data_IF_979905088556
#
_entry.id   IF_979905088556
#
_cell.length_a   1.000
_cell.length_b   1.000
_cell.length_c   1.000
_cell.angle_alpha   90.00
_cell.angle_beta   90.00
_cell.angle_gamma   90.00
#
_symmetry.space_group_name_H-M   'P 1'
#
loop_
_entity.id
_entity.type
_entity.pdbx_description
1 polymer ?
#
# COMPACT_ATOMS: atom_id res chain seq x y z
N UNK A 1 -26.81 -10.93 3.46
CA UNK A 1 -26.10 -9.20 4.26
C UNK A 1 -25.04 -9.16 3.80
N UNK A 2 -23.96 -8.58 4.14
CA UNK A 2 -22.53 -8.24 3.61
C UNK A 2 -21.73 -9.16 4.20
N UNK A 3 -22.37 -9.49 5.61
CA UNK A 3 -21.68 -10.14 6.55
C UNK A 3 -21.76 -11.57 5.45
N UNK A 4 -22.91 -12.48 5.51
CA UNK A 4 -22.83 -13.64 4.38
C UNK A 4 -22.10 -13.47 3.33
N UNK A 5 -21.86 -12.29 2.31
CA UNK A 5 -20.98 -12.87 1.49
C UNK A 5 -19.33 -12.57 1.84
N UNK A 6 -19.31 -11.95 2.88
CA UNK A 6 -18.06 -12.29 3.51
C UNK A 6 -17.72 -13.28 3.81
N UNK A 7 -18.63 -14.05 4.55
CA UNK A 7 -18.32 -15.26 5.28
C UNK A 7 -18.13 -16.23 3.95
N UNK A 8 -19.05 -16.33 3.31
CA UNK A 8 -18.90 -17.30 2.40
C UNK A 8 -17.38 -17.36 1.22
N UNK A 9 -17.12 -15.87 0.84
CA UNK A 9 -15.85 -15.41 0.06
C UNK A 9 -14.75 -16.31 0.97
N UNK A 10 -14.57 -15.91 2.19
CA UNK A 10 -13.73 -16.43 3.55
C UNK A 10 -13.98 -18.02 3.09
N UNK A 11 -14.75 -18.86 3.32
CA UNK A 11 -15.09 -20.19 3.32
C UNK A 11 -14.22 -20.62 1.43
N UNK A 12 -14.68 -19.38 0.75
CA UNK A 12 -14.68 -20.11 -0.74
C UNK A 12 -12.52 -20.06 -0.53
N UNK A 13 -12.33 -18.97 0.17
CA UNK A 13 -11.00 -18.67 -0.05
C UNK A 13 -9.85 -19.90 0.64
N UNK A 14 -10.60 -20.27 1.72
CA UNK A 14 -9.77 -21.15 2.41
C UNK A 14 -9.52 -22.86 1.67
N UNK A 15 -10.63 -22.99 1.08
CA UNK A 15 -11.17 -24.20 -0.28
C UNK A 15 -10.37 -24.20 -1.11
N UNK A 16 -10.42 -22.80 -1.87
CA UNK A 16 -9.00 -22.82 -2.83
C UNK A 16 -7.73 -22.22 -2.25
N UNK A 17 -7.15 -22.42 -1.43
CA UNK A 17 -6.18 -22.32 -0.69
C UNK A 17 -5.74 -23.72 -0.65
N UNK A 18 -6.54 -24.56 -0.16
CA UNK A 18 -5.95 -26.25 0.27
C UNK A 18 -5.71 -26.71 -0.95
N UNK A 19 -6.60 -26.55 -2.16
CA UNK A 19 -6.41 -26.90 -3.61
C UNK A 19 -4.95 -26.27 -3.95
N UNK A 20 -4.39 -24.84 -4.02
CA UNK A 20 -3.35 -24.24 -4.13
C UNK A 20 -2.37 -25.00 -3.65
N UNK A 21 -2.37 -24.89 -2.40
CA UNK A 21 -1.18 -25.72 -1.48
C UNK A 21 -0.93 -26.79 -1.87
N UNK A 22 -1.46 -28.17 -2.36
CA UNK A 22 -1.64 -29.24 -2.94
C UNK A 22 -0.96 -29.31 -4.13
N UNK A 23 -1.09 -28.16 -5.15
CA UNK A 23 -0.73 -28.23 -6.56
C UNK A 23 0.49 -28.65 -6.84
N UNK A 24 0.71 -29.58 -8.18
CA UNK A 24 1.82 -30.01 -8.20
C UNK A 24 2.99 -29.26 -9.03
N UNK A 25 4.16 -28.70 -8.16
CA UNK A 25 4.92 -27.71 -8.81
C UNK A 25 6.07 -28.58 -9.98
N UNK A 26 5.93 -29.66 -10.35
CA UNK A 26 6.98 -30.43 -11.35
C UNK A 26 5.65 -29.91 -12.88
N UNK A 27 4.33 -29.39 -12.99
CA UNK A 27 3.71 -29.20 -13.71
C UNK A 27 3.40 -27.60 -13.95
N UNK A 28 3.51 -26.94 -12.92
CA UNK A 28 3.40 -25.68 -12.61
C UNK A 28 4.60 -25.23 -12.19
N UNK A 29 5.79 -24.89 -12.40
CA UNK A 29 7.25 -24.83 -11.52
C UNK A 29 7.25 -23.14 -11.10
N UNK A 30 6.12 -22.01 -11.99
CA UNK A 30 6.21 -21.09 -11.39
C UNK A 30 5.21 -20.74 -10.91
N UNK A 31 3.69 -21.49 -10.55
CA UNK A 31 2.61 -21.24 -9.89
C UNK A 31 2.19 -20.56 -10.71
N UNK A 32 2.35 -20.23 -12.25
CA UNK A 32 1.50 -19.49 -12.94
C UNK A 32 0.31 -20.00 -12.75
N UNK A 33 -0.04 -20.86 -13.23
CA UNK A 33 -1.56 -20.93 -13.88
C UNK A 33 -2.58 -22.01 -11.85
N UNK A 34 -1.45 -22.32 -11.37
CA UNK A 34 -2.21 -22.43 -10.23
C UNK A 34 -2.59 -20.87 -9.19
N UNK A 35 -1.78 -20.01 -9.63
CA UNK A 35 -1.92 -18.57 -8.86
C UNK A 35 -2.85 -17.88 -9.64
N UNK A 36 -3.52 -17.82 -10.72
CA UNK A 36 -4.09 -17.89 -11.91
C UNK A 36 -5.54 -17.51 -11.41
N UNK A 37 -5.93 -19.43 -11.28
CA UNK A 37 -6.92 -20.25 -11.09
C UNK A 37 -7.42 -19.56 -9.58
N UNK A 38 -6.29 -19.91 -8.30
CA UNK A 38 -6.62 -18.96 -7.38
C UNK A 38 -7.83 -17.63 -7.23
N UNK A 39 -6.78 -16.66 -7.71
CA UNK A 39 -6.87 -15.53 -7.78
C UNK A 39 -8.22 -14.98 -8.58
N UNK A 40 -8.84 -15.86 -10.08
CA UNK A 40 -9.97 -15.55 -10.87
C UNK A 40 -11.03 -15.86 -9.93
N UNK A 41 -10.71 -16.69 -9.26
CA UNK A 41 -11.91 -17.63 -8.26
C UNK A 41 -12.09 -16.16 -6.97
N UNK A 42 -11.03 -16.03 -6.38
CA UNK A 42 -10.83 -14.77 -5.37
C UNK A 42 -11.32 -13.70 -5.99
N UNK A 43 -11.11 -13.08 -7.08
CA UNK A 43 -11.57 -11.75 -7.76
C UNK A 43 -13.00 -12.14 -7.99
N UNK A 44 -13.82 -12.66 -8.62
CA UNK A 44 -15.28 -13.19 -8.97
C UNK A 44 -15.76 -13.43 -7.20
N UNK A 45 -15.26 -13.95 -6.18
CA UNK A 45 -16.32 -14.29 -5.21
C UNK A 45 -16.07 -12.45 -4.44
N UNK A 46 -15.59 -11.25 -4.91
CA UNK A 46 -15.44 -9.88 -5.07
C UNK A 46 -16.49 -9.17 -5.65
N UNK A 47 -16.99 -9.80 -6.42
CA UNK A 47 -17.76 -9.33 -8.04
C UNK A 47 -17.29 -8.87 -8.82
N UNK A 48 -15.69 -9.14 -9.05
CA UNK A 48 -15.16 -8.60 -9.99
C UNK A 48 -15.00 -9.07 -11.65
N UNK A 49 -15.08 -8.73 -12.85
CA UNK A 49 -15.40 -9.45 -13.85
C UNK A 49 -13.74 -9.05 -14.33
N UNK A 50 -12.68 -10.08 -14.58
CA UNK A 50 -11.79 -10.14 -15.14
C UNK A 50 -11.70 -10.27 -16.39
N UNK A 51 -11.34 -9.31 -17.58
CA UNK A 51 -11.13 -9.64 -18.77
C UNK A 51 -9.58 -9.84 -19.16
N UNK A 52 -9.15 -11.03 -19.72
CA UNK A 52 -8.17 -11.78 -20.21
C UNK A 52 -7.42 -11.02 -21.23
N UNK A 53 -6.53 -10.35 -21.26
CA UNK A 53 -5.83 -9.59 -22.52
C UNK A 53 -4.22 -10.62 -22.99
N UNK A 54 -4.72 -11.31 -24.48
CA UNK A 54 -3.94 -12.44 -24.74
C UNK A 54 -2.76 -11.26 -25.07
N UNK A 55 -2.73 -9.93 -25.25
CA UNK A 55 -1.66 -8.89 -26.01
C UNK A 55 -1.37 -7.80 -25.04
N UNK A 56 0.01 -7.06 -25.31
CA UNK A 56 0.29 -6.19 -24.74
C UNK A 56 -0.80 -4.92 -24.56
N UNK A 57 -1.24 -4.04 -23.58
CA UNK A 57 -1.98 -2.97 -23.86
C UNK A 57 -0.83 -1.66 -24.35
N UNK A 58 -1.15 -1.02 -25.25
CA UNK A 58 -0.25 0.37 -25.87
C UNK A 58 -0.89 1.54 -25.13
N UNK A 59 -0.06 1.97 -24.45
CA UNK A 59 -0.20 3.71 -23.81
C UNK A 59 0.65 4.19 -24.20
N UNK A 60 0.39 5.93 -24.86
CA UNK A 60 1.49 6.61 -24.78
C UNK A 60 2.72 6.16 -25.14
N UNK A 61 2.65 5.46 -26.27
CA UNK A 61 4.03 4.91 -27.54
C UNK A 61 4.66 3.97 -26.84
N UNK A 62 4.06 3.18 -25.69
CA UNK A 62 4.74 1.94 -24.82
C UNK A 62 3.24 0.88 -24.82
N UNK A 63 4.34 -0.37 -24.67
CA UNK A 63 3.69 -1.62 -24.71
C UNK A 63 3.56 -2.23 -22.92
N UNK A 64 2.56 -2.39 -22.72
CA UNK A 64 2.63 -2.72 -21.21
C UNK A 64 2.01 -4.43 -21.17
N UNK A 65 2.57 -5.40 -20.40
CA UNK A 65 1.71 -6.31 -20.15
C UNK A 65 1.13 -6.51 -19.13
N UNK A 66 0.15 -6.25 -19.40
CA UNK A 66 -1.01 -5.99 -18.25
C UNK A 66 -2.52 -7.21 -18.77
N UNK A 67 -2.02 -8.34 -18.26
CA UNK A 67 -2.82 -9.55 -18.53
C UNK A 67 -4.11 -9.72 -18.30
N UNK A 68 -4.90 -8.90 -17.10
CA UNK A 68 -6.19 -8.37 -16.94
C UNK A 68 -6.40 -7.13 -16.93
N UNK A 69 -7.96 -6.84 -17.65
CA UNK A 69 -8.90 -5.81 -16.57
C UNK A 69 -10.33 -5.95 -16.27
N UNK A 70 -10.52 -4.70 -15.58
CA UNK A 70 -11.82 -5.15 -15.33
C UNK A 70 -12.91 -3.83 -16.17
N UNK A 71 -13.77 -4.34 -17.13
CA UNK A 71 -13.83 -3.01 -18.00
C UNK A 71 -15.45 -2.29 -17.04
N UNK A 72 -15.92 -2.99 -15.98
CA UNK A 72 -17.16 -2.68 -15.37
C UNK A 72 -16.53 -1.34 -14.14
N UNK A 73 -15.25 -1.49 -13.90
CA UNK A 73 -14.33 -0.59 -12.94
C UNK A 73 -13.56 0.46 -13.77
N UNK A 74 -13.83 1.27 -14.88
CA UNK A 74 -13.25 1.87 -15.84
C UNK A 74 -12.00 0.98 -15.98
N UNK A 75 -11.46 -0.06 -16.97
CA UNK A 75 -10.67 -0.68 -17.40
C UNK A 75 -9.19 -0.49 -16.07
N UNK A 76 -10.11 -0.99 -14.85
CA UNK A 76 -9.09 -1.15 -13.57
C UNK A 76 -8.21 -2.42 -14.08
N UNK A 77 -6.44 -1.77 -14.40
CA UNK A 77 -5.50 -3.09 -14.32
C UNK A 77 -5.19 -3.99 -13.25
N UNK A 78 -5.07 -5.10 -13.42
CA UNK A 78 -4.70 -6.30 -12.76
C UNK A 78 -3.59 -6.89 -13.41
N UNK A 79 -2.42 -6.97 -12.80
CA UNK A 79 -1.57 -8.02 -12.98
C UNK A 79 -1.45 -9.50 -12.14
N UNK A 80 -1.91 -10.74 -12.31
CA UNK A 80 -1.82 -11.41 -11.86
C UNK A 80 -0.49 -12.63 -12.40
N UNK A 81 0.46 -12.72 -11.36
CA UNK A 81 1.63 -13.33 -11.44
C UNK A 81 1.95 -14.48 -10.67
N UNK A 82 2.53 -15.74 -11.14
CA UNK A 82 3.25 -16.98 -10.51
C UNK A 82 3.84 -16.30 -9.31
N UNK A 83 3.81 -17.03 -8.27
CA UNK A 83 4.65 -17.22 -6.81
C UNK A 83 5.93 -17.37 -6.66
N UNK A 84 6.45 -18.08 -7.89
CA UNK A 84 7.64 -18.90 -7.98
C UNK A 84 8.82 -17.71 -9.04
N UNK A 85 9.59 -17.50 -8.49
CA UNK A 85 10.34 -16.95 -9.15
C UNK A 85 11.39 -17.56 -10.52
N UNK A 86 11.33 -19.00 -10.29
CA UNK A 86 12.54 -20.09 -11.07
C UNK A 86 13.83 -19.83 -9.94
N UNK A 87 14.20 -19.71 -9.38
CA UNK A 87 15.46 -19.61 -8.59
C UNK A 87 15.14 -19.52 -7.21
N UNK A 88 15.85 -20.91 -6.99
CA UNK A 88 15.77 -21.63 -5.80
C UNK A 88 16.26 -21.22 -4.53
N UNK A 89 17.11 -20.58 -4.39
CA UNK A 89 17.79 -19.65 -3.88
C UNK A 89 17.02 -18.26 -3.12
N UNK A 90 16.01 -17.64 -4.29
CA UNK A 90 15.36 -16.48 -4.18
C UNK A 90 13.81 -17.38 -3.59
N UNK A 91 13.21 -18.44 -4.42
CA UNK A 91 12.48 -18.90 -3.11
C UNK A 91 12.60 -19.15 -2.08
N UNK A 92 13.45 -19.95 -1.66
CA UNK A 92 13.73 -19.83 -0.72
C UNK A 92 14.00 -18.99 0.69
N UNK A 93 14.36 -17.83 0.43
CA UNK A 93 14.45 -16.36 0.87
C UNK A 93 12.99 -15.53 1.17
N UNK A 94 11.99 -16.16 0.52
CA UNK A 94 10.76 -15.39 0.85
C UNK A 94 10.64 -14.57 0.45
N UNK A 95 11.48 -14.22 -0.82
CA UNK A 95 11.06 -12.85 -1.99
C UNK A 95 9.50 -12.95 -2.92
N UNK A 96 9.32 -11.70 -2.51
CA UNK A 96 7.46 -11.48 -2.89
C UNK A 96 8.35 -11.39 -4.70
N UNK A 97 7.49 -12.26 -5.29
CA UNK A 97 7.79 -12.53 -7.00
C UNK A 97 7.11 -10.92 -7.49
N UNK A 98 6.04 -10.05 -6.79
CA UNK A 98 5.75 -8.52 -6.59
C UNK A 98 6.90 -7.81 -7.80
N UNK A 99 7.96 -7.85 -6.73
CA UNK A 99 9.12 -6.86 -6.51
C UNK A 99 10.23 -7.38 -7.88
N UNK A 100 10.26 -8.62 -8.00
CA UNK A 100 10.99 -9.23 -8.88
C UNK A 100 10.82 -9.91 -10.37
N UNK A 101 11.52 -9.88 -11.28
CA UNK A 101 11.34 -10.31 -12.52
C UNK A 101 11.18 -12.07 -12.25
N UNK A 102 9.80 -12.39 -12.92
CA UNK A 102 9.84 -13.52 -12.89
C UNK A 102 10.14 -14.39 -14.27
N UNK A 103 10.96 -15.70 -14.13
CA UNK A 103 11.56 -16.45 -15.49
C UNK A 103 9.93 -16.79 -16.28
N UNK A 104 10.57 -16.91 -17.76
CA UNK A 104 9.49 -17.09 -18.59
C UNK A 104 8.51 -15.92 -18.72
N UNK A 105 8.35 -15.18 -18.08
CA UNK A 105 7.59 -13.79 -19.05
C UNK A 105 8.04 -13.25 -19.81
N UNK A 106 7.42 -12.29 -20.67
CA UNK A 106 7.77 -11.48 -21.12
C UNK A 106 7.85 -10.36 -20.65
N UNK A 107 7.50 -9.67 -19.32
CA UNK A 107 8.01 -8.39 -18.88
C UNK A 107 9.64 -8.13 -18.50
N UNK A 108 10.05 -7.12 -18.93
CA UNK A 108 11.56 -6.47 -18.68
C UNK A 108 11.21 -5.85 -17.10
N UNK A 109 10.32 -5.52 -16.61
CA UNK A 109 9.90 -5.24 -15.17
C UNK A 109 9.70 -6.11 -14.15
N UNK A 110 10.07 -6.03 -13.03
CA UNK A 110 8.74 -6.51 -11.37
C UNK A 110 7.35 -6.27 -12.06
N UNK A 111 6.56 -6.94 -12.01
CA UNK A 111 5.06 -6.97 -11.94
C UNK A 111 4.50 -5.40 -10.92
N UNK A 112 5.16 -4.95 -10.06
CA UNK A 112 5.07 -3.65 -9.13
C UNK A 112 5.62 -2.71 -10.17
N UNK A 113 6.55 -2.68 -10.82
CA UNK A 113 7.45 -1.26 -11.30
C UNK A 113 6.70 -1.69 -13.16
N UNK A 114 6.00 -2.67 -13.82
CA UNK A 114 5.48 -2.85 -14.51
C UNK A 114 3.87 -2.21 -14.61
N UNK A 115 3.43 -2.45 -13.31
CA UNK A 115 2.24 -1.44 -12.77
C UNK A 115 2.11 0.03 -12.95
N UNK A 116 3.59 0.30 -12.16
CA UNK A 116 3.24 2.00 -11.96
C UNK A 116 4.00 2.72 -12.72
N UNK A 117 4.96 1.63 -14.06
CA UNK A 117 4.85 2.82 -15.13
C UNK A 117 3.20 2.62 -15.99
N UNK A 118 2.91 1.55 -16.06
CA UNK A 118 1.07 1.73 -16.68
C UNK A 118 0.69 3.00 -16.26
N UNK A 119 0.36 2.92 -14.39
CA UNK A 119 -0.73 4.31 -14.25
C UNK A 119 0.26 5.34 -14.57
N UNK A 120 1.50 5.66 -14.51
CA UNK A 120 2.04 6.51 -14.58
C UNK A 120 2.20 6.93 -16.28
N UNK A 121 1.41 6.23 -17.33
CA UNK A 121 1.79 6.31 -18.72
C UNK A 121 0.07 6.49 -18.85
N UNK A 122 -1.08 6.35 -18.31
CA UNK A 122 -2.30 6.27 -18.39
C UNK A 122 -3.45 7.13 -17.52
N UNK A 123 -4.09 7.51 -17.14
CA UNK A 123 -5.24 8.47 -16.34
C UNK A 123 -5.80 7.31 -15.36
N UNK A 124 -5.59 5.82 -15.08
CA UNK A 124 -5.67 5.38 -14.38
C UNK A 124 -4.82 5.79 -12.90
N UNK A 125 -6.26 5.66 -11.93
CA UNK A 125 -5.45 6.00 -10.22
C UNK A 125 -5.07 4.76 -10.03
N UNK A 126 -6.01 3.48 -9.90
CA UNK A 126 -5.39 2.43 -9.29
C UNK A 126 -5.25 1.02 -10.29
N UNK A 127 -4.33 0.32 -9.22
CA UNK A 127 -4.01 -0.99 -10.05
C UNK A 127 -3.81 -2.04 -9.35
N UNK A 128 -3.97 -3.43 -9.43
CA UNK A 128 -4.20 -4.06 -8.80
C UNK A 128 -2.38 -5.09 -9.19
N UNK A 129 -1.82 -5.39 -8.01
CA UNK A 129 -0.40 -6.66 -8.53
C UNK A 129 -0.94 -7.66 -7.63
N UNK A 130 -0.72 -9.01 -7.84
CA UNK A 130 -0.70 -9.71 -6.91
C UNK A 130 -0.12 -11.64 -7.45
N UNK A 131 0.49 -12.04 -6.53
CA UNK A 131 0.86 -13.91 -6.81
C UNK A 131 0.48 -14.33 -6.03
N UNK A 132 -0.78 -14.49 -5.91
CA UNK A 132 -1.73 -15.07 -4.88
C UNK A 132 -1.24 -15.33 -3.23
N UNK A 133 -0.08 -15.23 -2.93
CA UNK A 133 0.54 -14.90 -1.75
C UNK A 133 0.53 -13.54 -0.83
N UNK A 134 0.51 -12.24 -1.99
CA UNK A 134 0.15 -11.15 -1.60
C UNK A 134 -0.52 -10.66 -2.36
N UNK A 135 -1.71 -9.87 -1.58
CA UNK A 135 -2.16 -8.68 -2.97
C UNK A 135 -1.78 -6.96 -2.71
N UNK A 136 -1.99 -6.46 -3.35
CA UNK A 136 -1.46 -5.08 -3.58
C UNK A 136 -2.16 -4.78 -4.41
N UNK A 137 -3.46 -3.06 -3.45
CA UNK A 137 -3.57 -2.39 -4.35
C UNK A 137 -2.53 -0.99 -4.54
N UNK A 138 -2.46 -0.57 -5.84
CA UNK A 138 -1.39 0.58 -6.08
C UNK A 138 -2.22 1.86 -6.15
N UNK A 139 -1.73 3.13 -5.64
CA UNK A 139 -2.37 3.65 -6.02
C UNK A 139 -1.04 5.00 -6.85
N UNK A 140 -1.56 5.37 -8.07
CA UNK A 140 -1.11 6.53 -9.15
C UNK A 140 -1.59 7.99 -8.16
N UNK A 141 0.15 8.65 -7.75
CA UNK A 141 0.29 9.63 -6.87
C UNK A 141 0.72 11.12 -7.97
N UNK A 142 0.84 10.53 -8.73
CA UNK A 142 1.25 11.56 -9.87
C UNK A 142 2.99 12.03 -9.27
N UNK A 143 3.17 11.78 -8.41
CA UNK A 143 5.03 11.90 -8.26
C UNK A 143 5.37 10.70 -7.99
N UNK A 144 6.64 11.11 -8.70
CA UNK A 144 7.71 9.82 -9.08
C UNK A 144 8.31 9.11 -7.72
N UNK A 145 8.16 9.72 -6.26
CA UNK A 145 9.08 9.54 -5.49
C UNK A 145 8.55 8.76 -4.23
N UNK A 146 7.01 9.04 -4.14
CA UNK A 146 5.77 7.99 -3.42
C UNK A 146 5.34 7.07 -4.32
N UNK A 147 5.67 5.64 -3.14
CA UNK A 147 5.15 4.37 -3.38
C UNK A 147 3.83 4.35 -2.48
N UNK A 148 2.95 4.37 -2.89
CA UNK A 148 1.48 4.61 -2.65
C UNK A 148 1.10 2.81 -2.55
N UNK A 149 1.02 2.51 -1.82
CA UNK A 149 -0.11 0.85 -1.72
C UNK A 149 0.00 0.43 -0.45
N UNK A 150 -1.41 -0.16 -0.46
CA UNK A 150 -1.93 -0.75 0.53
C UNK A 150 -1.07 -3.05 0.19
N UNK A 151 -0.79 -3.39 1.22
CA UNK A 151 -0.34 -4.28 0.56
C UNK A 151 -1.33 -5.58 2.06
N UNK A 152 -1.64 -6.92 1.05
CA UNK A 152 -1.96 -7.52 2.36
C UNK A 152 -1.57 -9.16 2.09
N UNK A 153 -1.16 -9.86 2.86
CA UNK A 153 -0.50 -11.06 3.25
C UNK A 153 -1.66 -12.36 3.43
N UNK A 154 -2.12 -12.85 1.80
CA UNK A 154 -3.61 -13.98 2.17
C UNK A 154 -2.89 -15.16 2.02
N UNK A 155 -1.34 -15.17 2.30
CA UNK A 155 -0.87 -16.68 2.79
C UNK A 155 -1.44 -16.56 4.35
N UNK A 156 -0.40 -15.88 5.26
CA UNK A 156 -0.83 -15.62 6.45
C UNK A 156 -2.54 -14.83 6.87
N UNK A 157 -3.18 -14.45 6.27
CA UNK A 157 -4.37 -14.62 6.33
C UNK A 157 -4.95 -16.00 6.57
N UNK A 158 -4.78 -16.80 5.77
CA UNK A 158 -5.45 -17.69 5.36
C UNK A 158 -5.16 -19.04 6.10
N UNK A 159 -3.52 -18.84 6.39
CA UNK A 159 -2.87 -20.31 7.04
C UNK A 159 -2.62 -19.79 9.00
N UNK A 160 -2.86 -18.72 9.41
CA UNK A 160 -2.85 -18.32 10.97
C UNK A 160 -4.66 -18.12 11.01
N UNK A 161 -5.59 -18.13 9.65
CA UNK A 161 -7.18 -17.89 10.10
C UNK A 161 -7.50 -16.44 10.59
N UNK A 162 -6.75 -15.46 9.94
CA UNK A 162 -6.63 -13.88 10.61
C UNK A 162 -8.42 -13.64 9.31
N UNK A 163 -9.54 -13.97 10.22
CA UNK A 163 -10.48 -13.60 9.40
C UNK A 163 -10.96 -12.10 9.51
N UNK A 164 -10.56 -11.45 10.27
CA UNK A 164 -10.70 -10.05 11.03
C UNK A 164 -10.23 -9.25 9.75
N UNK A 165 -8.65 -9.70 9.33
CA UNK A 165 -7.84 -8.85 8.03
C UNK A 165 -8.76 -9.30 6.63
N UNK A 166 -9.43 -10.33 6.94
CA UNK A 166 -9.80 -11.14 5.80
C UNK A 166 -10.75 -9.92 5.23
N UNK A 167 -11.79 -9.75 6.45
CA UNK A 167 -12.94 -9.10 6.45
C UNK A 167 -12.92 -7.78 6.25
N UNK A 168 -11.95 -7.04 6.82
CA UNK A 168 -11.32 -5.64 5.97
C UNK A 168 -10.90 -5.60 4.61
N UNK A 169 -9.70 -6.52 4.33
CA UNK A 169 -9.02 -6.81 2.76
C UNK A 169 -11.06 -7.13 1.98
N UNK A 170 -11.53 -7.72 2.52
CA UNK A 170 -12.94 -7.68 1.59
C UNK A 170 -13.53 -6.04 1.40
N UNK A 171 -13.54 -5.55 2.24
CA UNK A 171 -14.05 -4.13 2.26
C UNK A 171 -13.87 -3.30 1.78
N UNK A 172 -12.67 -3.29 1.37
CA UNK A 172 -11.68 -2.16 1.09
C UNK A 172 -11.92 -2.50 -0.73
N UNK A 173 -11.43 -3.60 -0.97
CA UNK A 173 -11.22 -4.18 -2.22
C UNK A 173 -12.78 -4.67 -2.92
N UNK A 174 -13.69 -4.82 -2.69
CA UNK A 174 -15.01 -5.44 -2.85
C UNK A 174 -15.42 -4.03 -4.41
N UNK A 175 -15.54 -4.25 -5.35
CA UNK A 175 -15.86 -3.88 -6.69
C UNK A 175 -16.78 -2.35 -6.10
N UNK A 176 -17.65 -2.52 -5.41
CA UNK A 176 -18.52 -1.02 -4.98
C UNK A 176 -17.45 0.01 -4.23
N UNK A 177 -16.44 -0.07 -4.60
CA UNK A 177 -15.45 0.34 -3.74
C UNK A 177 -14.57 1.51 -5.24
N UNK A 178 -14.84 1.12 -6.29
CA UNK A 178 -14.51 1.64 -7.03
C UNK A 178 -15.55 2.14 -8.20
N UNK A 179 -15.32 3.44 -8.29
CA UNK A 179 -16.64 4.50 -9.16
C UNK A 179 -15.99 3.90 -10.87
N UNK A 180 -17.64 4.17 -11.45
CA UNK A 180 -17.03 3.99 -12.88
C UNK A 180 -17.30 5.76 -13.08
N UNK A 181 -17.67 6.74 -13.09
CA UNK A 181 -18.16 7.60 -13.46
C UNK A 181 -17.36 8.99 -13.11
N UNK A 182 -16.71 9.00 -12.19
CA UNK A 182 -15.57 9.97 -11.77
C UNK A 182 -14.69 9.82 -10.92
N UNK A 183 -13.35 10.11 -10.68
CA UNK A 183 -12.76 10.35 -9.49
C UNK A 183 -13.35 10.56 -8.16
N UNK A 184 -14.02 11.82 -8.52
CA UNK A 184 -14.74 12.76 -6.86
C UNK A 184 -16.10 11.42 -6.35
N UNK A 185 -16.37 10.36 -7.31
CA UNK A 185 -17.54 9.40 -6.95
C UNK A 185 -16.84 8.20 -6.10
N UNK A 186 -15.46 8.09 -6.29
CA UNK A 186 -14.74 6.81 -6.06
C UNK A 186 -15.07 6.79 -4.58
N UNK A 187 -15.40 5.64 -3.86
CA UNK A 187 -15.52 6.14 -2.34
C UNK A 187 -14.03 5.70 -1.95
N UNK A 188 -12.77 4.81 -2.80
CA UNK A 188 -12.04 5.12 -2.19
C UNK A 188 -10.91 6.08 -2.19
N UNK A 189 -11.11 6.77 -3.15
CA UNK A 189 -10.72 8.81 -3.47
C UNK A 189 -10.86 9.11 -2.32
N UNK A 190 -12.13 9.23 -2.11
CA UNK A 190 -13.17 10.02 -0.68
C UNK A 190 -12.33 9.63 0.49
N UNK A 191 -12.08 8.43 0.55
CA UNK A 191 -11.58 7.98 2.20
C UNK A 191 -9.88 8.24 2.10
N UNK A 192 -8.89 8.24 0.71
CA UNK A 192 -7.68 8.78 0.33
C UNK A 192 -7.62 10.55 0.79
N UNK A 193 -8.55 11.45 0.68
CA UNK A 193 -8.59 12.42 0.42
C UNK A 193 -9.25 12.61 2.15
N UNK A 194 -9.91 12.37 2.58
CA UNK A 194 -10.23 12.72 4.19
C UNK A 194 -9.00 12.26 5.00
N UNK A 195 -8.38 11.03 4.89
CA UNK A 195 -7.00 10.37 4.59
C UNK A 195 -5.78 11.47 5.20
N UNK A 196 -5.99 12.15 3.69
CA UNK A 196 -5.09 13.44 4.01
C UNK A 196 -5.27 14.39 4.42
N UNK A 197 -6.39 14.82 4.91
CA UNK A 197 -7.10 16.10 5.77
C UNK A 197 -6.76 15.67 7.04
N UNK A 198 -7.36 14.80 7.48
CA UNK A 198 -7.04 14.36 8.70
C UNK A 198 -5.22 13.96 9.56
N UNK A 199 -4.24 14.00 8.31
CA UNK A 199 -2.73 13.91 8.37
C UNK A 199 -2.54 14.99 8.82
N UNK A 200 -3.23 16.34 7.55
CA UNK A 200 -2.56 17.62 7.96
C UNK A 200 -2.91 18.33 9.15
N UNK A 201 -4.37 18.12 9.61
CA UNK A 201 -5.03 18.55 10.87
C UNK A 201 -4.16 17.96 12.20
N UNK A 202 -3.46 16.99 12.35
CA UNK A 202 -2.49 16.14 12.82
C UNK A 202 -1.30 16.77 13.20
N UNK A 203 -0.97 16.74 12.02
CA UNK A 203 0.15 17.63 12.00
C UNK A 203 0.52 18.71 12.33
N UNK A 204 -0.69 19.45 11.95
CA UNK A 204 -1.08 21.33 12.42
C UNK A 204 -1.20 20.99 13.75
N UNK A 205 -1.99 20.68 14.63
CA UNK A 205 -2.52 20.47 15.52
C UNK A 205 -0.80 19.71 16.55
N UNK A 206 -0.24 19.42 16.59
CA UNK A 206 1.29 18.64 16.76
C UNK A 206 1.88 19.96 16.79
N UNK A 207 2.72 20.50 15.56
CA UNK A 207 3.13 21.57 15.40
C UNK A 207 2.62 22.84 16.31
N UNK A 208 1.37 23.23 16.97
CA UNK A 208 0.99 23.80 17.67
C UNK A 208 1.37 23.41 19.07
N UNK A 209 0.98 22.31 19.60
CA UNK A 209 1.62 21.42 20.47
C UNK A 209 3.10 21.56 21.15
N UNK A 210 3.57 21.17 19.76
CA UNK A 210 5.46 21.60 20.19
C UNK A 210 5.56 23.10 20.51
N UNK A 211 5.35 24.06 19.89
CA UNK A 211 5.41 25.11 19.52
C UNK A 211 5.03 25.61 21.28
N UNK A 212 3.66 25.85 21.66
CA UNK A 212 3.32 25.85 23.50
C UNK A 212 3.85 25.22 24.36
N UNK A 213 4.70 23.89 23.89
CA UNK A 213 5.94 23.24 25.15
C UNK A 213 6.97 24.00 25.10
N UNK A 214 7.66 24.83 23.87
CA UNK A 214 8.85 25.30 24.10
C UNK A 214 8.66 26.68 24.28
N UNK A 215 7.19 27.34 24.44
CA UNK A 215 7.32 28.95 24.95
C UNK A 215 6.90 28.12 26.27
N UNK A 216 6.46 27.43 26.96
CA UNK A 216 5.86 27.51 28.01
C UNK A 216 7.93 26.83 28.70
N UNK A 217 8.42 26.01 28.56
CA UNK A 217 9.51 25.35 28.56
C UNK A 217 10.81 26.92 28.90
N UNK A 218 10.66 27.39 27.45
CA UNK A 218 11.33 28.62 27.57
C UNK A 218 11.22 29.66 28.78
N UNK A 219 9.97 29.76 29.00
CA UNK A 219 9.58 30.63 30.16
C UNK A 219 9.80 30.53 31.05
N UNK A 220 10.19 28.87 31.36
CA UNK A 220 10.54 28.27 32.87
C UNK A 220 11.90 28.22 33.34
N UNK A 221 12.35 28.37 32.11
CA UNK A 221 13.83 28.63 31.66
C UNK A 221 14.40 29.83 32.02
N UNK A 222 13.98 30.80 31.55
CA UNK A 222 14.17 32.27 31.31
C UNK A 222 13.53 32.85 32.34
N UNK A 223 12.37 32.62 32.77
CA UNK A 223 11.73 33.33 34.52
C UNK A 223 11.51 32.37 35.79
N UNK A 224 11.99 31.18 35.33
CA UNK A 224 12.32 30.64 36.65
C UNK A 224 12.73 31.42 37.77
N UNK A 225 12.61 31.24 39.16
CA UNK A 225 13.56 31.36 40.48
C UNK A 225 14.17 30.75 40.91
N UNK A 226 15.10 30.06 39.94
CA UNK A 226 16.24 28.83 40.26
C UNK A 226 17.67 29.38 40.15
N UNK A 227 18.73 29.47 41.06
CA UNK A 227 19.81 29.45 41.25
C UNK A 227 20.79 29.48 39.72
N UNK A 228 20.20 28.36 38.91
CA UNK A 228 20.57 27.91 37.70
C UNK A 228 20.50 28.61 36.43
N UNK A 229 19.00 29.41 36.82
CA UNK A 229 18.60 30.01 35.47
C UNK A 229 18.72 31.70 35.87
N UNK A 230 19.56 32.02 36.82
CA UNK A 230 20.07 33.17 36.88
C UNK A 230 21.41 33.52 36.37
N UNK A 231 22.36 32.25 36.22
CA UNK A 231 23.43 31.96 35.84
C UNK A 231 23.13 31.95 33.85
N UNK A 232 21.83 31.51 33.49
CA UNK A 232 21.46 31.65 31.93
C UNK A 232 20.94 32.64 31.55
N UNK A 233 20.16 33.47 32.55
CA UNK A 233 19.43 34.86 32.09
C UNK A 233 21.31 35.78 32.09
N UNK A 234 22.26 36.01 32.82
CA UNK A 234 22.84 36.39 32.77
C UNK A 234 23.97 36.27 31.87
N UNK A 235 24.14 35.19 31.31
CA UNK A 235 24.99 34.88 29.92
C UNK A 235 23.94 34.88 28.30
N UNK A 236 22.56 35.11 28.44
CA UNK A 236 21.65 35.53 27.52
C UNK A 236 22.29 36.97 27.60
N UNK A 237 22.08 37.77 29.00
CA UNK A 237 22.55 39.84 28.95
C UNK A 237 24.00 40.11 28.34
N UNK A 238 24.67 39.10 28.58
CA UNK A 238 25.65 38.93 28.09
C UNK A 238 26.77 38.71 26.94
N UNK A 239 25.17 37.77 26.19
CA UNK A 239 25.11 37.47 24.81
C UNK A 239 26.00 36.72 24.87
N UNK A 240 26.47 35.60 25.47
CA UNK A 240 27.21 34.68 25.21
C UNK A 240 26.41 33.54 25.46
N UNK A 241 25.47 33.86 25.61
CA UNK A 241 23.35 32.77 24.54
C UNK A 241 22.91 33.19 23.88
N UNK A 242 22.44 32.70 22.84
CA UNK A 242 21.38 33.40 21.90
C UNK A 242 19.97 32.92 21.85
N UNK A 243 19.22 33.43 21.10
CA UNK A 243 17.90 32.39 21.38
C UNK A 243 17.70 31.27 20.35
N UNK A 244 18.86 31.45 19.62
CA UNK A 244 18.68 30.19 18.53
C UNK A 244 19.27 28.96 19.24
N UNK A 245 20.53 29.12 20.09
CA UNK A 245 21.06 27.78 21.16
C UNK A 245 19.94 27.71 21.86
N UNK A 246 19.14 28.87 22.56
CA UNK A 246 18.31 28.10 23.80
C UNK A 246 16.96 27.19 22.47
N UNK A 247 16.76 27.61 21.55
CA UNK A 247 16.02 26.99 20.64
C UNK A 247 16.59 25.56 20.81
N UNK A 248 17.20 25.69 19.96
CA UNK A 248 18.20 24.19 19.98
C UNK A 248 18.26 23.10 20.61
N UNK A 249 18.43 23.57 22.25
CA UNK A 249 18.66 22.55 23.05
C UNK A 249 16.86 22.35 23.49
N UNK A 250 16.16 23.19 23.73
CA UNK A 250 15.02 22.95 23.87
C UNK A 250 14.31 21.81 23.06
N UNK A 251 14.11 22.00 21.55
CA UNK A 251 13.98 21.10 20.09
C UNK A 251 14.82 19.59 21.29
N UNK A 252 16.00 19.75 21.53
CA UNK A 252 16.85 18.48 22.05
C UNK A 252 16.22 17.64 23.01
N UNK A 253 15.67 18.56 24.22
CA UNK A 253 14.80 17.92 25.42
C UNK A 253 13.30 17.86 24.59
N UNK A 254 12.72 18.06 23.60
CA UNK A 254 11.60 17.58 23.38
C UNK A 254 11.70 16.43 22.92
N UNK A 255 12.36 16.36 22.13
CA UNK A 255 12.91 14.93 21.47
C UNK A 255 13.84 13.91 21.64
#
# INVERSE_FOLDING_TARGET
SLTAKIDNAWSSLRNDWKLFAERNMLRDPYGTKSVRRLMERFFSSQDYQLDYQPTQIEANERKFDIPYICPELGQLPVIIVGDKTGDVELDMMDKCTLDQRVKGEHRQKSPHATMLDYLNSTEHIYGIVTNGQVLRLIRNTGQLVKLTYIEFDLRRMVEEDHYAEFCLLFRLMHTSRFSHSSDDACIMEQWFNRSIESGNRIRAGLSDAVQKAMEILGRAVVCGKGDGNEAFRQAIMNGEANSQTLNKELIHFIY
#
